data_IF_023172075379
#
_entry.id   IF_023172075379
#
_cell.length_a   1.000
_cell.length_b   1.000
_cell.length_c   1.000
_cell.angle_alpha   90.00
_cell.angle_beta   90.00
_cell.angle_gamma   90.00
#
_symmetry.space_group_name_H-M   'P 1'
#
loop_
_entity.id
_entity.type
_entity.pdbx_description
1 polymer ?
#
# COMPACT_ATOMS: atom_id res chain seq x y z
N UNK A 1 -18.71 -8.52 -7.15
CA UNK A 1 -17.58 -8.90 -6.10
C UNK A 1 -17.38 -10.04 -5.81
N UNK A 2 -16.17 -10.76 -5.34
CA UNK A 2 -16.11 -12.23 -5.47
C UNK A 2 -16.27 -12.58 -3.69
N UNK A 3 -16.47 -13.74 -3.20
CA UNK A 3 -16.52 -13.39 -1.47
C UNK A 3 -15.27 -13.23 -1.25
N UNK A 4 -14.06 -14.01 -1.55
CA UNK A 4 -12.83 -14.05 -1.56
C UNK A 4 -12.15 -12.44 -1.39
N UNK A 5 -12.84 -11.41 -2.05
CA UNK A 5 -12.90 -10.18 -2.41
C UNK A 5 -12.76 -9.25 -0.65
N UNK A 6 -14.60 -9.58 -0.66
CA UNK A 6 -15.01 -9.17 0.23
C UNK A 6 -14.50 -9.56 1.47
N UNK A 7 -14.06 -11.00 2.36
CA UNK A 7 -13.25 -11.22 2.81
C UNK A 7 -12.18 -10.37 3.71
N UNK A 8 -10.98 -10.11 2.33
CA UNK A 8 -10.33 -9.15 2.63
C UNK A 8 -10.72 -7.69 2.93
N UNK A 9 -11.63 -6.95 2.31
CA UNK A 9 -12.33 -5.40 2.85
C UNK A 9 -12.57 -6.11 4.13
N UNK A 10 -13.46 -6.97 4.64
CA UNK A 10 -13.64 -7.03 6.23
C UNK A 10 -12.96 -7.09 6.74
N UNK A 11 -11.64 -7.90 6.82
CA UNK A 11 -10.50 -8.24 7.13
C UNK A 11 -9.64 -6.80 7.71
N UNK A 12 -9.19 -6.19 6.29
CA UNK A 12 -9.14 -5.03 6.32
C UNK A 12 -9.11 -3.88 7.79
N UNK A 13 -10.48 -3.59 7.11
CA UNK A 13 -11.60 -2.74 8.23
C UNK A 13 -11.15 -3.40 9.58
N UNK A 14 -11.17 -4.46 9.81
CA UNK A 14 -11.15 -4.66 11.37
C UNK A 14 -9.89 -4.31 11.71
N UNK A 15 -8.91 -4.60 10.80
CA UNK A 15 -7.55 -4.08 11.36
C UNK A 15 -7.17 -2.68 12.32
N UNK A 16 -6.72 -2.56 13.53
CA UNK A 16 -5.93 -1.34 14.73
C UNK A 16 -5.67 -0.63 13.46
N UNK A 17 -5.52 0.48 13.85
CA UNK A 17 -5.30 2.05 13.07
C UNK A 17 -3.92 2.43 14.33
N UNK A 18 -2.76 2.42 14.38
CA UNK A 18 -2.15 3.14 15.58
C UNK A 18 -1.37 4.64 14.74
N UNK A 19 -1.71 5.37 15.33
CA UNK A 19 -0.93 6.58 14.36
C UNK A 19 0.63 6.81 14.27
N UNK A 20 1.09 6.19 15.10
CA UNK A 20 2.55 5.94 15.35
C UNK A 20 3.27 4.49 15.94
N UNK A 21 4.15 4.07 15.65
CA UNK A 21 4.66 2.70 15.89
C UNK A 21 5.11 3.16 17.37
N UNK A 22 5.83 1.69 18.00
CA UNK A 22 6.33 2.09 19.26
C UNK A 22 7.57 2.37 19.11
N UNK A 23 7.99 3.10 18.70
CA UNK A 23 8.98 4.35 18.28
C UNK A 23 8.89 5.72 18.32
N UNK A 24 7.75 5.67 18.02
CA UNK A 24 6.90 7.23 17.70
C UNK A 24 7.06 7.43 16.43
N UNK A 25 7.62 6.72 15.13
CA UNK A 25 7.34 6.72 14.09
C UNK A 25 5.88 7.29 13.51
N UNK A 26 5.36 7.91 12.68
CA UNK A 26 4.46 8.08 12.02
C UNK A 26 3.68 6.93 11.30
N UNK A 27 2.61 5.98 11.47
CA UNK A 27 2.60 5.32 10.21
C UNK A 27 1.97 5.64 9.26
N UNK A 28 2.64 6.00 8.25
CA UNK A 28 2.39 6.80 6.93
C UNK A 28 2.30 6.12 6.13
N UNK A 29 1.97 5.89 5.04
CA UNK A 29 2.28 5.27 3.88
C UNK A 29 2.07 6.03 2.66
N UNK A 30 3.29 5.85 1.74
CA UNK A 30 3.51 6.35 0.24
C UNK A 30 3.26 5.12 -0.64
N UNK A 31 2.16 5.28 -1.68
CA UNK A 31 2.61 3.85 -2.72
C UNK A 31 2.74 4.77 -3.94
N UNK A 32 3.44 4.11 -4.66
CA UNK A 32 3.24 4.24 -6.25
C UNK A 32 3.24 2.75 -7.32
N UNK A 33 3.29 2.99 -8.20
CA UNK A 33 3.05 1.60 -9.66
C UNK A 33 4.64 1.77 -10.09
N UNK A 34 5.77 0.56 -9.92
CA UNK A 34 6.81 0.53 -10.56
C UNK A 34 6.96 -0.83 -11.49
N UNK A 35 7.39 0.02 -12.63
CA UNK A 35 7.75 -1.28 -13.38
C UNK A 35 8.67 -2.24 -12.50
N UNK A 36 8.43 -3.40 -13.08
CA UNK A 36 9.59 -4.17 -12.35
C UNK A 36 11.17 -4.37 -13.39
N UNK A 37 12.54 -4.01 -12.68
CA UNK A 37 13.46 -4.17 -13.89
C UNK A 37 13.83 -5.06 -14.30
N UNK A 38 13.56 -6.75 -13.71
CA UNK A 38 13.92 -7.73 -14.20
C UNK A 38 13.18 -8.73 -14.46
N UNK A 39 11.47 -8.69 -14.23
CA UNK A 39 11.01 -9.33 -15.31
C UNK A 39 9.62 -8.93 -15.14
N UNK A 40 9.02 -8.99 -16.32
CA UNK A 40 7.83 -8.45 -17.23
C UNK A 40 6.40 -7.83 -15.59
N UNK A 41 6.07 -7.04 -15.78
CA UNK A 41 5.01 -7.05 -15.09
C UNK A 41 5.49 -5.50 -14.09
N UNK A 42 4.22 -4.90 -13.67
CA UNK A 42 4.20 -3.90 -12.58
C UNK A 42 3.94 -4.63 -11.48
N UNK A 43 4.15 -3.58 -10.21
CA UNK A 43 3.93 -4.06 -8.39
C UNK A 43 3.41 -2.17 -7.90
N UNK A 44 2.85 -2.72 -7.05
CA UNK A 44 2.60 -1.70 -6.18
C UNK A 44 3.66 -1.41 -5.13
N UNK A 45 4.16 -0.61 -4.69
CA UNK A 45 5.19 -0.17 -4.02
C UNK A 45 4.26 0.56 -3.04
N UNK A 46 5.04 0.26 -2.01
CA UNK A 46 4.50 0.73 0.12
C UNK A 46 5.95 0.94 0.50
N UNK A 47 5.77 2.49 0.93
CA UNK A 47 6.83 2.97 1.81
C UNK A 47 6.46 3.80 2.69
N UNK A 48 7.08 3.54 3.99
CA UNK A 48 6.46 4.43 5.70
C UNK A 48 8.07 5.24 5.42
N UNK A 49 8.06 6.49 5.17
CA UNK A 49 9.07 7.50 4.97
C UNK A 49 9.66 7.70 6.10
N UNK A 50 9.51 7.44 7.41
CA UNK A 50 9.44 8.06 8.36
C UNK A 50 10.47 6.82 9.59
N UNK A 51 10.23 5.64 8.79
CA UNK A 51 10.90 4.36 9.64
C UNK A 51 11.52 3.32 8.43
N UNK A 52 11.76 3.75 7.09
CA UNK A 52 11.84 2.97 5.84
C UNK A 52 11.43 2.02 5.99
N UNK A 53 10.43 1.40 5.93
CA UNK A 53 9.64 0.16 5.89
C UNK A 53 9.48 0.14 4.42
N UNK A 54 9.43 -0.98 3.64
CA UNK A 54 9.26 -1.00 2.01
C UNK A 54 8.66 -2.53 2.08
N UNK A 55 7.53 -2.59 1.07
CA UNK A 55 6.75 -3.05 0.23
C UNK A 55 6.50 -2.96 -0.86
N UNK A 56 6.51 -4.34 -1.65
CA UNK A 56 6.37 -4.83 -3.17
C UNK A 56 5.06 -5.49 -3.19
N UNK A 57 4.06 -5.07 -3.88
CA UNK A 57 3.31 -6.26 -4.20
C UNK A 57 2.46 -6.35 -5.51
N UNK A 58 2.47 -7.71 -5.70
CA UNK A 58 2.03 -7.75 -7.10
C UNK A 58 3.02 -8.04 -8.34
N UNK A 59 2.76 -8.27 -9.41
CA UNK A 59 3.26 -8.55 -11.17
C UNK A 59 2.45 -8.64 -11.87
N UNK A 60 1.69 -7.90 -12.18
CA UNK A 60 0.79 -7.82 -13.03
C UNK A 60 0.55 -6.26 -14.03
N UNK A 61 0.03 -6.61 -14.86
CA UNK A 61 0.13 -5.14 -15.67
C UNK A 61 -0.76 -4.17 -15.47
N UNK A 62 0.07 -2.83 -15.04
CA UNK A 62 -1.07 -1.96 -14.27
C UNK A 62 -0.59 -0.47 -14.69
N UNK A 63 0.59 -0.41 -15.33
CA UNK A 63 1.06 1.08 -15.95
C UNK A 63 -0.02 0.96 -17.21
N UNK A 64 0.04 -0.07 -18.24
CA UNK A 64 -0.96 0.08 -19.29
C UNK A 64 -2.35 0.34 -19.44
N UNK A 65 -2.61 -0.09 -18.60
CA UNK A 65 -4.21 -0.16 -18.27
C UNK A 65 -4.57 1.28 -18.14
N UNK A 66 -6.38 1.16 -18.44
CA UNK A 66 -6.69 2.74 -18.09
C UNK A 66 -6.56 3.10 -16.30
N UNK A 67 -6.81 4.17 -15.89
CA UNK A 67 -6.81 4.83 -14.88
C UNK A 67 -7.78 4.18 -13.76
N UNK A 68 -8.98 3.96 -14.70
CA UNK A 68 -9.84 3.78 -13.78
C UNK A 68 -10.01 1.73 -13.28
N UNK A 69 -9.28 1.07 -14.34
CA UNK A 69 -8.75 -0.27 -14.14
C UNK A 69 -7.79 -0.20 -13.55
N UNK A 70 -6.69 0.69 -13.68
CA UNK A 70 -5.37 1.02 -12.68
C UNK A 70 -5.97 0.47 -10.94
N UNK A 71 -6.53 1.54 -10.91
CA UNK A 71 -7.21 1.32 -9.48
C UNK A 71 -7.98 0.08 -8.50
N UNK A 72 -8.99 -0.52 -10.03
CA UNK A 72 -9.63 -1.89 -9.54
C UNK A 72 -8.30 -2.68 -9.27
N UNK A 73 -7.05 -2.77 -9.79
CA UNK A 73 -6.14 -3.68 -9.83
C UNK A 73 -5.43 -3.21 -8.25
N UNK A 74 -4.89 -2.43 -8.07
CA UNK A 74 -4.37 -1.56 -7.00
C UNK A 74 -4.61 -1.81 -6.07
N UNK A 75 -6.57 -1.03 -5.53
CA UNK A 75 -6.87 -1.39 -4.46
C UNK A 75 -6.94 -3.28 -3.68
N UNK A 76 -7.03 -3.79 -4.08
CA UNK A 76 -6.91 -5.15 -4.07
C UNK A 76 -5.20 -6.18 -3.61
N UNK A 77 -4.41 -5.39 -4.22
CA UNK A 77 -3.37 -5.48 -3.54
C UNK A 77 -2.48 -4.57 -2.63
N UNK A 78 -3.11 -3.15 -2.58
CA UNK A 78 -2.69 -2.38 -1.16
C UNK A 78 -3.65 -3.20 -0.14
N UNK A 79 -4.99 -3.38 -0.19
CA UNK A 79 -5.73 -4.77 0.45
C UNK A 79 -4.89 -5.66 1.64
N UNK A 80 -4.28 -6.23 -0.06
CA UNK A 80 -3.84 -7.62 0.47
C UNK A 80 -2.25 -7.64 1.69
N UNK A 81 -1.47 -6.27 0.85
CA UNK A 81 -0.49 -5.56 1.96
C UNK A 81 -0.04 -5.19 3.16
N UNK A 82 -1.45 -5.36 3.66
CA UNK A 82 -2.12 -4.98 4.76
C UNK A 82 -2.55 -6.48 5.63
N UNK A 83 -2.93 -7.11 4.91
CA UNK A 83 -4.09 -8.12 5.31
C UNK A 83 -3.29 -9.33 5.37
N UNK A 84 -2.48 -10.23 4.82
CA UNK A 84 -1.49 -10.70 4.56
C UNK A 84 -0.04 -11.60 5.45
N UNK A 85 -0.39 -10.23 6.04
CA UNK A 85 1.17 -9.86 6.60
C UNK A 85 2.67 -10.03 5.55
N UNK A 86 3.39 -9.03 5.45
CA UNK A 86 4.38 -9.01 4.33
C UNK A 86 5.15 -10.36 4.12
N UNK A 87 5.06 -10.94 2.92
CA UNK A 87 5.28 -12.41 3.09
C UNK A 87 7.22 -12.23 3.97
N UNK A 88 7.19 -13.00 4.96
CA UNK A 88 8.47 -12.62 5.59
C UNK A 88 10.00 -13.58 5.26
N UNK A 89 10.62 -12.98 3.73
CA UNK A 89 11.67 -12.50 2.96
C UNK A 89 12.78 -12.21 4.07
N UNK A 90 13.48 -12.56 5.23
CA UNK A 90 14.54 -12.26 6.02
C UNK A 90 15.26 -10.60 5.78
N UNK A 91 14.76 -9.63 6.24
CA UNK A 91 15.90 -8.66 7.05
C UNK A 91 14.68 -7.30 6.84
N UNK A 92 14.07 -7.23 7.03
CA UNK A 92 13.22 -6.40 7.29
C UNK A 92 12.94 -5.75 8.90
N UNK A 93 13.53 -4.69 9.49
CA UNK A 93 12.96 -4.21 10.95
C UNK A 93 11.11 -5.06 11.35
N UNK A 94 11.27 -5.64 12.03
CA UNK A 94 9.96 -6.46 12.66
C UNK A 94 8.94 -5.14 12.90
N UNK A 95 7.60 -5.31 11.93
CA UNK A 95 6.34 -4.25 12.55
C UNK A 95 6.04 -4.35 13.75
N UNK A 96 6.06 -4.00 14.83
CA UNK A 96 6.04 -3.92 16.08
C UNK A 96 6.72 -6.01 16.59
N UNK A 97 6.77 -5.83 17.99
CA UNK A 97 7.43 -6.71 18.67
C UNK A 97 6.25 -8.19 19.03
N UNK A 98 5.02 -7.97 18.66
CA UNK A 98 3.55 -8.23 18.85
C UNK A 98 3.06 -9.12 17.41
N UNK A 99 3.32 -8.99 16.11
CA UNK A 99 2.87 -9.67 15.10
C UNK A 99 1.62 -9.69 14.51
N UNK A 100 1.25 -8.37 15.13
CA UNK A 100 -0.14 -8.27 14.58
C UNK A 100 -0.56 -7.11 13.97
N UNK A 101 -1.51 -7.34 12.80
CA UNK A 101 -1.64 -6.59 11.19
C UNK A 101 -2.37 -5.02 12.00
N UNK A 102 -2.05 -4.35 11.25
CA UNK A 102 -2.16 -2.95 11.16
C UNK A 102 -2.52 -2.63 9.89
N UNK A 103 -3.33 -1.40 9.94
CA UNK A 103 -3.84 -0.66 8.67
C UNK A 103 -2.92 0.52 8.50
N UNK A 104 -2.84 1.10 7.60
CA UNK A 104 -2.26 2.66 7.68
C UNK A 104 -3.10 3.89 9.08
N UNK A 105 -2.59 4.66 9.57
CA UNK A 105 -2.83 5.91 9.97
C UNK A 105 -3.67 6.66 8.36
N UNK A 106 -2.69 7.05 8.12
CA UNK A 106 -2.41 7.82 6.68
C UNK A 106 -2.04 6.86 5.50
N UNK A 107 -2.47 7.41 4.04
CA UNK A 107 -1.26 7.03 2.95
C UNK A 107 -1.88 8.22 1.67
N UNK A 108 -0.56 7.84 0.96
CA UNK A 108 -0.20 8.93 -0.03
C UNK A 108 -0.18 8.50 -1.17
N UNK A 109 -0.07 9.14 -2.83
CA UNK A 109 0.62 8.78 -3.60
C UNK A 109 1.35 9.96 -4.37
N UNK A 110 2.13 9.69 -5.39
CA UNK A 110 2.61 11.18 -6.51
C UNK A 110 1.82 11.64 -7.54
N UNK A 111 0.73 10.91 -7.44
CA UNK A 111 -0.48 10.93 -8.88
C UNK A 111 -1.40 11.23 -8.23
N UNK A 112 -2.30 12.90 -8.38
CA UNK A 112 -3.33 13.21 -7.84
C UNK A 112 -4.39 12.45 -8.73
N UNK A 113 -4.45 12.04 -10.29
CA UNK A 113 -5.83 11.38 -10.95
C UNK A 113 -5.63 10.06 -9.81
N UNK A 114 -4.54 9.20 -10.03
CA UNK A 114 -4.58 7.48 -9.03
C UNK A 114 -5.48 7.68 -7.97
N UNK A 115 -4.72 9.04 -6.80
CA UNK A 115 -5.39 9.12 -5.65
C UNK A 115 -7.03 9.40 -5.62
N UNK A 116 -6.87 9.96 -6.75
CA UNK A 116 -8.86 10.19 -6.76
C UNK A 116 -9.36 9.07 -7.00
N UNK A 117 -8.73 7.94 -8.17
CA UNK A 117 -9.33 6.91 -8.75
C UNK A 117 -9.57 5.58 -6.90
N UNK A 118 -8.56 5.77 -6.88
CA UNK A 118 -8.14 4.75 -5.63
C UNK A 118 -9.07 4.87 -4.62
N UNK A 119 -9.63 6.77 -3.68
CA UNK A 119 -10.02 7.16 -2.96
C UNK A 119 -11.47 6.08 -3.44
N UNK A 120 -12.12 6.65 -4.26
CA UNK A 120 -13.30 6.23 -4.98
C UNK A 120 -13.13 4.93 -5.10
N UNK A 121 -12.52 3.86 -5.61
CA UNK A 121 -12.82 2.67 -5.33
C UNK A 121 -12.98 1.87 -4.00
N UNK A 122 -12.02 2.46 -3.30
CA UNK A 122 -11.81 1.67 -1.79
C UNK A 122 -12.87 2.21 -0.79
N UNK A 123 -13.89 3.28 -1.13
CA UNK A 123 -15.34 3.67 -0.81
C UNK A 123 -16.54 2.92 -1.72
N UNK A 124 -16.32 2.46 -3.33
CA UNK A 124 -16.89 1.95 -3.27
C UNK A 124 -17.21 0.34 -3.27
N UNK A 125 -16.03 -0.74 -2.68
CA UNK A 125 -15.84 -1.54 -2.52
C UNK A 125 -16.32 -1.80 -0.79
N UNK A 126 -16.68 -0.85 0.15
CA UNK A 126 -17.32 -0.58 0.95
C UNK A 126 -16.04 -0.63 2.63
N UNK A 127 -14.61 -0.01 2.27
CA UNK A 127 -13.40 0.21 3.07
C UNK A 127 -14.10 1.17 3.87
N UNK A 128 -13.57 1.49 5.44
CA UNK A 128 -13.92 2.42 6.03
C UNK A 128 -13.68 3.67 5.96
N UNK A 129 -14.30 5.01 5.82
CA UNK A 129 -14.37 6.10 5.39
C UNK A 129 -12.92 6.93 5.72
N UNK A 130 -12.49 6.74 6.60
CA UNK A 130 -11.23 7.32 7.40
C UNK A 130 -9.91 6.40 6.56
N UNK A 131 -10.18 5.47 5.89
CA UNK A 131 -8.84 4.95 5.02
C UNK A 131 -9.23 5.39 3.25
N UNK A 132 -10.54 5.55 3.17
CA UNK A 132 -10.68 6.25 1.51
C UNK A 132 -10.01 7.26 1.15
N UNK A 133 -9.33 8.22 2.41
CA UNK A 133 -8.98 9.00 1.96
C UNK A 133 -7.29 9.36 1.45
N UNK A 134 -6.89 9.18 0.28
CA UNK A 134 -5.79 9.15 -0.38
C UNK A 134 -5.18 10.66 -0.61
N UNK A 135 -3.80 10.93 -0.10
CA UNK A 135 -3.75 12.46 0.06
C UNK A 135 -2.84 12.16 -1.07
N UNK A 136 -2.23 13.36 -1.74
CA UNK A 136 -1.22 13.58 -2.39
C UNK A 136 -0.02 13.72 -1.91
N UNK A 137 1.04 13.18 -1.95
CA UNK A 137 2.54 14.24 -1.99
C UNK A 137 3.40 13.75 -2.59
N UNK A 138 4.91 14.55 -2.40
CA UNK A 138 6.21 14.50 -3.61
C UNK A 138 6.34 12.82 -3.82
N UNK A 139 6.91 12.23 -4.66
CA UNK A 139 7.35 11.11 -4.86
C UNK A 139 8.53 10.70 -3.93
N UNK A 140 8.42 9.73 -3.42
CA UNK A 140 9.77 9.60 -2.47
C UNK A 140 10.41 8.82 -3.18
N UNK A 141 11.63 9.31 -3.51
CA UNK A 141 12.65 8.82 -4.20
C UNK A 141 13.50 7.74 -3.10
N UNK A 142 13.68 6.68 -3.29
CA UNK A 142 14.76 6.15 -1.99
C UNK A 142 16.25 6.91 -2.39
N UNK A 143 16.99 7.59 -1.89
CA UNK A 143 18.49 7.80 -1.94
C UNK A 143 19.24 6.51 -2.43
N UNK A 144 19.49 6.85 -3.79
CA UNK A 144 19.94 5.60 -4.35
C UNK A 144 21.52 5.61 -3.53
N UNK A 145 21.24 4.14 -3.06
CA UNK A 145 22.93 3.71 -2.63
C UNK A 145 22.86 2.99 -4.14
N UNK A 146 23.41 3.65 -5.06
CA UNK A 146 24.84 2.47 -5.78
C UNK A 146 25.89 3.70 -6.37
N UNK A 147 26.75 3.72 -5.55
CA UNK A 147 28.03 3.89 -5.76
C UNK A 147 28.47 2.92 -7.61
N UNK A 148 28.96 3.93 -8.48
CA UNK A 148 29.45 2.92 -9.24
C UNK A 148 31.06 4.17 -10.03
#
# INVERSE_FOLDING_TARGET
>A
MSSGQQDRVNTFNRLRRPQFDDRGHPNHYHFCVQSLPVVPGDAVVLVNPYNGHYHTEGRTNILSLPLAQRAKVIVPLLLYSFNARFDESESIPRMSENNTPWAPWSWSTDNPALSEAVSARLRAIGVRQELCQVSVSERIQRRGGSEL
#
